data_IF_887987499037
#
_entry.id   IF_887987499037
#
_cell.length_a   1.000
_cell.length_b   1.000
_cell.length_c   1.000
_cell.angle_alpha   90.00
_cell.angle_beta   90.00
_cell.angle_gamma   90.00
#
_symmetry.space_group_name_H-M   'P 1'
#
loop_
_entity.id
_entity.type
_entity.pdbx_description
1 polymer ?
#
# COMPACT_ATOMS: atom_id res chain seq x y z
N UNK A 1 -16.36 -16.34 -3.35
CA UNK A 1 -15.17 -15.28 -3.53
C UNK A 1 -14.18 -15.62 -5.22
N UNK A 2 -14.29 -14.40 -5.37
CA UNK A 2 -13.86 -14.10 -6.91
C UNK A 2 -12.22 -13.79 -6.97
N UNK A 3 -11.39 -14.68 -7.99
CA UNK A 3 -10.42 -15.08 -7.95
C UNK A 3 -9.59 -13.62 -9.34
N UNK A 4 -8.37 -12.93 -9.23
CA UNK A 4 -7.99 -12.60 -10.52
C UNK A 4 -8.40 -13.23 -11.66
N UNK A 5 -8.69 -12.74 -12.93
CA UNK A 5 -8.78 -13.80 -13.88
C UNK A 5 -7.72 -13.89 -14.91
N UNK A 6 -6.77 -12.64 -14.36
CA UNK A 6 -4.99 -12.87 -15.47
C UNK A 6 -4.04 -12.46 -14.46
N UNK A 7 -3.69 -13.97 -14.10
CA UNK A 7 -1.87 -13.66 -13.38
C UNK A 7 -0.90 -13.67 -13.52
N UNK A 8 0.15 -12.84 -13.44
CA UNK A 8 1.80 -13.39 -13.52
C UNK A 8 2.20 -14.04 -12.52
N UNK A 9 2.75 -15.37 -12.80
CA UNK A 9 4.01 -15.59 -11.51
C UNK A 9 4.91 -15.18 -12.42
N UNK A 10 6.09 -14.64 -11.09
CA UNK A 10 7.33 -14.62 -11.25
C UNK A 10 7.40 -15.34 -9.90
N UNK A 11 8.98 -16.05 -10.99
CA UNK A 11 9.34 -17.42 -10.34
C UNK A 11 10.35 -18.25 -10.69
N UNK A 12 11.38 -18.35 -10.46
CA UNK A 12 12.79 -18.93 -11.54
C UNK A 12 12.89 -20.86 -11.06
N UNK A 13 12.11 -21.13 -9.86
CA UNK A 13 12.07 -22.38 -9.96
C UNK A 13 11.09 -23.34 -10.75
N UNK A 14 11.26 -23.81 -11.64
CA UNK A 14 10.30 -24.17 -12.95
C UNK A 14 9.17 -25.30 -12.14
N UNK A 15 9.53 -26.19 -10.89
CA UNK A 15 8.60 -26.83 -10.22
C UNK A 15 7.52 -26.44 -9.49
N UNK A 16 8.26 -24.94 -8.71
CA UNK A 16 7.24 -24.03 -7.95
C UNK A 16 6.47 -23.36 -9.08
N UNK A 17 6.95 -23.10 -9.98
CA UNK A 17 6.11 -21.92 -11.50
C UNK A 17 5.19 -23.00 -11.84
N UNK A 18 5.30 -24.78 -12.03
CA UNK A 18 4.20 -25.23 -12.70
C UNK A 18 3.27 -25.71 -10.83
N UNK A 19 3.79 -26.12 -9.86
CA UNK A 19 2.83 -26.17 -9.11
C UNK A 19 2.07 -24.96 -8.77
N UNK A 20 2.27 -23.76 -9.18
CA UNK A 20 1.39 -22.48 -8.95
C UNK A 20 0.62 -22.48 -10.27
N UNK A 21 1.15 -22.85 -11.14
CA UNK A 21 -0.04 -22.61 -12.59
C UNK A 21 -1.03 -23.98 -11.85
N UNK A 22 -0.44 -24.91 -11.86
CA UNK A 22 -1.50 -26.15 -11.59
C UNK A 22 -2.97 -25.64 -10.78
N UNK A 23 -2.50 -25.10 -9.20
CA UNK A 23 -3.12 -24.36 -8.32
C UNK A 23 -4.18 -23.57 -8.69
N UNK A 24 -3.85 -22.93 -9.96
CA UNK A 24 -4.56 -21.66 -10.41
C UNK A 24 -5.45 -22.03 -11.95
N UNK A 25 -5.13 -22.96 -12.58
CA UNK A 25 -5.85 -23.73 -13.58
C UNK A 25 -7.10 -24.23 -13.08
N UNK A 26 -7.08 -25.44 -11.72
CA UNK A 26 -7.67 -25.71 -11.13
C UNK A 26 -9.25 -24.61 -10.66
N UNK A 27 -8.96 -23.81 -10.53
CA UNK A 27 -9.60 -22.33 -9.89
C UNK A 27 -10.11 -21.72 -10.94
N UNK A 28 -9.72 -21.90 -12.18
CA UNK A 28 -10.23 -21.16 -13.64
C UNK A 28 -10.00 -19.74 -13.65
N UNK A 29 -8.48 -19.74 -13.64
CA UNK A 29 -7.92 -18.69 -13.62
C UNK A 29 -7.68 -18.52 -15.35
N UNK A 30 -8.68 -17.35 -16.02
CA UNK A 30 -8.50 -17.70 -17.50
C UNK A 30 -6.64 -17.19 -18.23
N UNK A 31 -6.12 -16.68 -17.45
CA UNK A 31 -4.99 -16.54 -18.13
C UNK A 31 -3.67 -16.30 -17.11
N UNK A 32 -2.81 -17.08 -17.11
CA UNK A 32 -1.53 -17.65 -16.40
C UNK A 32 -0.46 -17.15 -16.77
N UNK A 33 0.34 -16.37 -16.58
CA UNK A 33 1.68 -16.05 -17.03
C UNK A 33 2.76 -16.61 -16.07
N UNK A 34 3.68 -17.41 -16.78
CA UNK A 34 4.88 -17.85 -16.01
C UNK A 34 6.39 -16.96 -16.53
N UNK A 35 6.72 -15.98 -15.91
CA UNK A 35 8.02 -15.34 -15.90
C UNK A 35 9.55 -15.99 -15.33
N UNK A 36 10.91 -16.26 -15.01
CA UNK A 36 11.41 -16.64 -14.21
C UNK A 36 12.46 -15.26 -14.26
N UNK A 37 12.20 -14.22 -14.26
CA UNK A 37 13.20 -12.72 -14.45
C UNK A 37 12.78 -11.93 -14.56
N UNK A 38 13.37 -10.56 -14.06
CA UNK A 38 12.85 -9.20 -14.16
C UNK A 38 12.38 -8.66 -15.68
N UNK A 39 13.34 -8.83 -16.69
CA UNK A 39 13.23 -8.40 -18.22
C UNK A 39 11.82 -8.32 -18.73
N UNK A 40 11.85 -10.42 -18.50
CA UNK A 40 10.49 -10.55 -19.28
C UNK A 40 9.22 -10.11 -18.96
N UNK A 41 9.66 -9.59 -17.09
CA UNK A 41 8.37 -9.52 -16.33
C UNK A 41 7.82 -7.96 -16.94
N UNK A 42 8.98 -7.05 -16.79
CA UNK A 42 9.01 -5.84 -17.30
C UNK A 42 8.47 -5.50 -18.52
N UNK A 43 8.74 -6.13 -19.40
CA UNK A 43 8.43 -6.13 -21.15
C UNK A 43 6.81 -6.78 -21.02
N UNK A 44 6.71 -7.95 -20.95
CA UNK A 44 5.17 -8.17 -20.29
C UNK A 44 3.74 -7.13 -19.70
N UNK A 45 4.40 -6.44 -19.16
CA UNK A 45 3.66 -5.37 -18.27
C UNK A 45 3.34 -4.16 -19.25
N UNK A 46 4.40 -3.94 -19.94
CA UNK A 46 3.83 -2.68 -21.12
C UNK A 46 2.95 -3.23 -22.40
N UNK A 47 3.53 -4.88 -22.39
CA UNK A 47 2.26 -5.34 -23.68
C UNK A 47 0.74 -5.62 -23.34
N UNK A 48 0.64 -6.10 -22.27
CA UNK A 48 -0.44 -6.84 -21.82
C UNK A 48 -0.78 -6.31 -19.65
N UNK A 49 -2.18 -6.14 -19.72
CA UNK A 49 -2.55 -5.73 -18.38
C UNK A 49 -2.34 -7.43 -17.31
N UNK A 50 -2.24 -6.99 -16.29
CA UNK A 50 -2.26 -8.46 -15.18
C UNK A 50 -2.94 -7.67 -13.84
N UNK A 51 -4.21 -8.44 -13.31
CA UNK A 51 -4.78 -8.25 -12.39
C UNK A 51 -4.12 -8.14 -11.12
N UNK A 52 -2.82 -9.56 -11.04
CA UNK A 52 -2.00 -9.74 -9.96
C UNK A 52 -0.83 -10.21 -10.01
N UNK A 53 0.22 -10.07 -9.16
CA UNK A 53 1.51 -10.43 -9.77
C UNK A 53 1.63 -11.44 -8.15
N UNK A 54 1.93 -12.96 -8.62
CA UNK A 54 2.99 -14.05 -7.39
C UNK A 54 4.28 -13.43 -7.99
N UNK A 55 5.30 -13.20 -7.03
CA UNK A 55 6.54 -12.61 -7.41
C UNK A 55 7.12 -13.65 -6.19
N UNK A 56 8.31 -14.49 -6.66
CA UNK A 56 9.09 -15.04 -5.40
C UNK A 56 10.23 -13.83 -5.16
N UNK A 57 10.94 -13.80 -4.19
CA UNK A 57 11.73 -12.53 -4.08
C UNK A 57 13.29 -13.32 -4.24
N UNK A 58 13.01 -14.42 -4.63
CA UNK A 58 14.86 -15.07 -5.74
C UNK A 58 14.40 -15.19 -7.10
N UNK A 59 14.68 -14.66 -7.79
CA UNK A 59 14.62 -14.22 -9.35
C UNK A 59 15.57 -14.12 -10.15
N UNK A 60 15.45 -14.98 -11.32
CA UNK A 60 16.61 -14.56 -11.96
C UNK A 60 17.05 -13.57 -12.74
N UNK A 61 18.18 -12.82 -12.97
CA UNK A 61 18.71 -11.50 -13.62
C UNK A 61 19.36 -10.76 -12.40
N UNK A 62 19.06 -9.53 -12.78
CA UNK A 62 20.40 -8.35 -12.13
C UNK A 62 19.62 -7.71 -11.27
N UNK A 63 18.61 -7.99 -10.86
CA UNK A 63 17.67 -7.50 -9.75
C UNK A 63 16.63 -8.71 -9.00
N UNK A 64 16.97 -8.69 -7.67
CA UNK A 64 15.54 -9.11 -7.01
C UNK A 64 14.16 -9.00 -7.32
N UNK A 65 13.31 -9.92 -6.60
CA UNK A 65 11.88 -9.84 -6.83
C UNK A 65 11.76 -8.71 -5.86
N UNK A 66 11.95 -7.95 -4.89
CA UNK A 66 11.73 -6.64 -4.18
C UNK A 66 11.84 -5.70 -4.80
N UNK A 67 13.19 -5.80 -5.05
CA UNK A 67 13.46 -4.33 -6.46
C UNK A 67 12.69 -4.35 -7.43
N UNK A 68 12.31 -5.46 -8.40
CA UNK A 68 11.43 -5.74 -9.46
C UNK A 68 9.88 -5.21 -8.76
N UNK A 69 9.53 -5.09 -7.46
CA UNK A 69 8.46 -4.73 -7.52
C UNK A 69 8.21 -3.46 -7.06
N UNK A 70 9.47 -2.82 -6.34
CA UNK A 70 9.54 -1.33 -6.20
C UNK A 70 9.43 -0.85 -7.74
N UNK A 71 9.82 -0.96 -8.72
CA UNK A 71 9.97 -0.57 -10.07
C UNK A 71 8.04 -0.47 -10.51
N UNK A 72 8.11 -1.91 -10.61
CA UNK A 72 6.88 -2.46 -11.08
C UNK A 72 5.44 -1.81 -10.42
N UNK A 73 5.73 -0.99 -9.04
CA UNK A 73 4.82 -0.20 -8.25
C UNK A 73 5.16 1.56 -8.21
N UNK A 74 5.91 1.68 -9.08
CA UNK A 74 5.85 3.06 -9.42
C UNK A 74 4.79 3.71 -10.49
N UNK A 75 4.85 2.65 -11.56
CA UNK A 75 4.09 2.83 -12.51
C UNK A 75 2.64 1.91 -13.03
N UNK A 76 2.67 0.70 -11.85
CA UNK A 76 1.42 0.44 -12.32
C UNK A 76 0.47 0.06 -10.94
N UNK A 77 -0.26 -0.05 -10.82
CA UNK A 77 -1.15 -0.09 -9.80
C UNK A 77 -1.34 -1.49 -9.86
N UNK A 78 -0.84 -2.65 -9.65
CA UNK A 78 -1.38 -3.97 -9.53
C UNK A 78 -0.85 -4.59 -8.04
N UNK A 79 -1.66 -5.48 -6.85
CA UNK A 79 -1.50 -6.29 -5.90
C UNK A 79 -0.41 -7.18 -6.43
N UNK A 80 0.69 -7.26 -5.59
CA UNK A 80 1.74 -7.86 -5.21
C UNK A 80 0.92 -9.02 -4.24
N UNK A 81 1.48 -10.30 -4.52
CA UNK A 81 1.79 -10.91 -3.06
C UNK A 81 2.71 -12.02 -3.41
N UNK A 82 4.24 -11.72 -2.22
CA UNK A 82 5.35 -12.36 -2.21
C UNK A 82 5.38 -13.41 -1.78
N UNK A 83 6.05 -14.60 -2.53
CA UNK A 83 5.60 -16.37 -2.14
C UNK A 83 7.76 -16.29 -1.87
N UNK A 84 8.46 -16.57 -0.91
CA UNK A 84 9.57 -17.37 -0.96
C UNK A 84 10.05 -18.00 0.73
N UNK A 85 11.36 -18.25 0.14
CA UNK A 85 11.63 -19.33 1.21
C UNK A 85 12.50 -18.42 2.40
N UNK A 86 12.55 -16.87 2.50
CA UNK A 86 13.04 -16.37 3.05
C UNK A 86 12.46 -15.83 4.18
N UNK A 87 13.36 -16.10 5.04
CA UNK A 87 12.35 -15.36 6.93
C UNK A 87 13.42 -14.99 7.35
N UNK A 88 14.24 -14.34 7.27
CA UNK A 88 15.21 -13.22 7.98
C UNK A 88 14.48 -11.96 8.58
N UNK A 89 14.78 -11.61 8.93
CA UNK A 89 14.24 -10.24 9.68
C UNK A 89 14.32 -8.84 8.34
N UNK A 90 15.38 -8.87 8.26
CA UNK A 90 15.84 -7.52 7.26
C UNK A 90 15.04 -7.97 5.59
N UNK A 91 15.12 -9.08 5.35
CA UNK A 91 14.19 -9.30 4.28
C UNK A 91 12.69 -8.85 4.41
N UNK A 92 11.86 -9.39 5.70
CA UNK A 92 10.73 -9.05 5.89
C UNK A 92 10.20 -7.46 6.14
N UNK A 93 11.57 -6.48 6.60
CA UNK A 93 11.55 -4.95 6.70
C UNK A 93 11.42 -4.88 5.26
N UNK A 94 12.18 -5.17 4.14
CA UNK A 94 12.09 -4.44 2.91
C UNK A 94 10.91 -4.95 2.23
N UNK A 95 10.33 -5.99 2.12
CA UNK A 95 8.80 -6.56 1.72
C UNK A 95 8.03 -5.41 2.35
N UNK A 96 7.83 -5.09 3.50
CA UNK A 96 6.82 -4.75 5.04
C UNK A 96 7.09 -2.90 3.75
N UNK A 97 7.69 -2.66 3.43
CA UNK A 97 7.79 -0.74 3.84
C UNK A 97 6.98 -1.05 2.03
N UNK A 98 7.41 -2.36 1.18
CA UNK A 98 6.29 -2.08 -0.09
C UNK A 98 4.61 -2.14 0.16
N UNK A 99 4.56 -2.38 1.62
CA UNK A 99 3.05 -2.40 1.66
C UNK A 99 2.47 -3.64 0.44
N UNK A 100 3.23 -5.07 0.52
CA UNK A 100 2.51 -5.52 -0.32
C UNK A 100 1.32 -6.35 -0.18
N UNK A 101 0.23 -6.73 -0.69
CA UNK A 101 -1.17 -7.59 -0.40
C UNK A 101 -1.29 -8.52 0.14
N UNK A 102 0.03 -9.25 0.02
CA UNK A 102 -0.15 -10.62 0.84
C UNK A 102 1.63 -11.15 0.98
N UNK A 103 1.96 -12.41 1.64
CA UNK A 103 3.12 -12.36 1.93
C UNK A 103 3.24 -14.30 1.91
N UNK A 104 3.51 -14.75 1.54
CA UNK A 104 3.66 -16.57 1.71
C UNK A 104 4.95 -17.24 1.52
N UNK A 105 5.40 -18.15 2.91
CA UNK A 105 6.44 -18.65 3.53
C UNK A 105 6.20 -19.97 2.48
N UNK A 106 7.51 -20.34 2.10
CA UNK A 106 7.73 -21.98 1.31
C UNK A 106 7.76 -22.58 2.15
N UNK A 107 7.86 -23.76 2.45
CA UNK A 107 6.44 -24.75 1.70
C UNK A 107 5.49 -24.19 1.76
N UNK A 108 4.33 -24.07 1.02
CA UNK A 108 2.86 -23.80 0.93
C UNK A 108 1.80 -24.76 0.84
N UNK A 109 0.89 -24.79 0.95
CA UNK A 109 -0.21 -25.88 0.37
C UNK A 109 -1.16 -24.81 -0.61
N UNK A 110 -1.68 -25.46 -1.45
CA UNK A 110 -2.71 -24.77 -2.39
C UNK A 110 -3.95 -24.21 -1.64
N UNK A 111 -4.39 -24.89 -1.02
CA UNK A 111 -5.35 -23.76 0.27
C UNK A 111 -4.72 -22.69 0.70
N UNK A 112 -3.67 -22.23 1.35
CA UNK A 112 -2.73 -21.13 1.33
C UNK A 112 -3.01 -20.38 0.36
N UNK A 113 -2.53 -20.63 -0.72
CA UNK A 113 -2.34 -19.85 -2.15
C UNK A 113 -3.66 -19.38 -2.30
N UNK A 114 -4.42 -19.94 -2.18
CA UNK A 114 -5.76 -19.57 -2.84
C UNK A 114 -6.40 -18.56 -1.95
N UNK A 115 -6.27 -19.05 -0.49
CA UNK A 115 -6.58 -18.00 0.67
C UNK A 115 -6.12 -16.69 0.53
N UNK A 116 -5.06 -16.47 0.04
CA UNK A 116 -4.09 -15.37 0.03
C UNK A 116 -4.39 -14.15 -0.85
N UNK A 117 -4.75 -15.27 -1.94
CA UNK A 117 -4.80 -14.39 -3.49
C UNK A 117 -6.73 -14.29 -2.89
N UNK A 118 -7.54 -14.73 -2.60
CA UNK A 118 -8.87 -14.08 -2.08
C UNK A 118 -9.15 -12.64 -1.30
N UNK A 119 -7.80 -13.03 -0.25
CA UNK A 119 -7.75 -11.78 0.61
C UNK A 119 -7.33 -10.57 0.14
N UNK A 120 -6.42 -10.79 -0.98
CA UNK A 120 -5.17 -9.82 -1.24
C UNK A 120 -6.16 -9.02 -2.70
N UNK A 121 -7.07 -9.88 -3.36
CA UNK A 121 -7.72 -9.04 -4.44
C UNK A 121 -9.01 -8.52 -3.97
N UNK A 122 -9.71 -9.15 -2.87
CA UNK A 122 -10.55 -8.42 -2.57
C UNK A 122 -10.25 -6.77 -1.85
N UNK A 123 -9.40 -6.97 -1.06
CA UNK A 123 -8.29 -5.45 -0.41
C UNK A 123 -8.24 -4.84 -1.51
N UNK A 124 -8.00 -5.41 -2.38
CA UNK A 124 -7.39 -4.37 -4.33
C UNK A 124 -8.80 -4.03 -4.60
N UNK A 125 -9.74 -4.42 -4.81
CA UNK A 125 -11.07 -4.20 -5.15
C UNK A 125 -11.41 -3.03 -4.22
N UNK A 126 -11.79 -3.39 -3.35
CA UNK A 126 -12.50 -2.33 -2.36
C UNK A 126 -11.43 -1.26 -2.14
N UNK A 127 -9.95 -1.35 -2.87
CA UNK A 127 -9.15 -0.19 -2.71
C UNK A 127 -9.42 0.78 -3.97
N UNK A 128 -9.67 0.09 -5.46
CA UNK A 128 -10.13 0.05 -6.28
C UNK A 128 -11.40 1.11 -6.41
N UNK A 129 -12.52 0.16 -5.85
CA UNK A 129 -13.75 0.39 -5.51
C UNK A 129 -13.95 2.21 -4.80
N UNK A 130 -12.83 2.34 -3.83
CA UNK A 130 -13.03 3.48 -3.01
C UNK A 130 -12.17 4.84 -3.76
N UNK A 131 -11.33 4.58 -4.67
CA UNK A 131 -10.66 5.21 -5.87
C UNK A 131 -11.79 5.99 -6.61
N UNK A 132 -12.68 4.96 -7.18
CA UNK A 132 -13.80 5.20 -8.27
C UNK A 132 -14.74 5.73 -7.33
N UNK A 133 -15.29 5.47 -6.60
CA UNK A 133 -16.31 5.81 -5.72
C UNK A 133 -15.93 7.55 -5.07
N UNK A 134 -14.74 7.83 -4.81
CA UNK A 134 -14.07 8.96 -4.83
C UNK A 134 -14.26 10.52 -5.89
N UNK A 135 -14.70 9.59 -6.97
CA UNK A 135 -15.20 10.75 -8.18
C UNK A 135 -16.20 11.06 -7.51
N UNK A 136 -16.74 10.58 -6.66
CA UNK A 136 -18.60 11.24 -6.24
C UNK A 136 -18.07 11.66 -5.18
N UNK A 137 -18.67 13.46 -4.47
CA UNK A 137 -18.25 14.15 -3.87
C UNK A 137 -18.42 13.96 -2.60
N UNK A 138 -18.77 12.88 -1.89
CA UNK A 138 -19.10 12.65 -0.39
C UNK A 138 -18.35 12.28 0.64
N UNK A 139 -16.73 11.87 0.22
CA UNK A 139 -16.14 11.54 0.84
C UNK A 139 -14.58 12.15 1.09
N UNK A 140 -14.63 13.16 -0.11
CA UNK A 140 -13.24 13.95 0.19
C UNK A 140 -13.66 15.78 0.33
N UNK A 141 -12.80 15.72 1.94
CA UNK A 141 -12.54 17.15 2.24
C UNK A 141 -11.72 18.11 2.00
N UNK A 142 -12.31 18.58 1.30
CA UNK A 142 -11.71 19.86 1.06
C UNK A 142 -11.20 20.55 2.27
N UNK A 143 -9.71 20.98 2.32
CA UNK A 143 -9.03 21.50 3.20
C UNK A 143 -8.59 22.78 2.69
N UNK A 144 -7.96 23.13 1.55
CA UNK A 144 -7.95 24.11 0.97
C UNK A 144 -7.87 24.28 -0.56
N UNK A 145 -7.69 25.14 -1.37
CA UNK A 145 -8.40 25.22 -3.14
C UNK A 145 -6.89 23.94 -3.90
N UNK A 146 -6.25 23.59 -2.66
CA UNK A 146 -4.75 22.61 -3.32
C UNK A 146 -4.78 21.50 -2.48
N UNK A 147 -5.78 21.71 -1.54
CA UNK A 147 -5.50 19.84 -0.25
C UNK A 147 -6.62 19.47 -0.19
N UNK A 148 -6.68 18.28 -1.00
CA UNK A 148 -7.89 17.58 -0.64
C UNK A 148 -7.73 16.29 0.06
N UNK A 149 -8.24 15.59 1.15
CA UNK A 149 -8.02 13.98 1.74
C UNK A 149 -9.58 13.64 1.93
N UNK A 150 -8.65 12.32 1.04
CA UNK A 150 -9.91 11.02 1.29
C UNK A 150 -9.98 10.60 2.65
N UNK A 151 -11.38 10.89 3.30
CA UNK A 151 -10.85 9.84 4.28
C UNK A 151 -11.28 8.67 4.47
N UNK A 152 -11.96 7.95 3.24
CA UNK A 152 -12.28 6.26 2.69
C UNK A 152 -10.86 5.98 2.73
N UNK A 153 -10.09 6.35 1.87
CA UNK A 153 -8.57 5.84 1.76
C UNK A 153 -7.41 6.61 2.53
N UNK A 154 -7.83 7.25 3.52
CA UNK A 154 -6.80 8.01 3.81
C UNK A 154 -5.64 8.34 3.48
N UNK A 155 -5.94 9.55 2.15
CA UNK A 155 -5.20 9.65 1.50
C UNK A 155 -5.28 11.36 0.87
N UNK A 156 -3.62 11.93 1.51
CA UNK A 156 -3.91 13.67 0.77
C UNK A 156 -3.83 14.06 -0.51
N UNK A 157 -4.39 14.82 -1.34
CA UNK A 157 -3.92 15.26 -2.79
C UNK A 157 -3.51 16.32 -2.88
N UNK A 158 -2.54 16.86 -3.52
CA UNK A 158 -2.38 18.23 -3.54
C UNK A 158 -2.38 18.09 -5.50
N UNK A 159 -3.37 19.10 -5.52
CA UNK A 159 -3.88 19.27 -7.17
C UNK A 159 -4.40 18.40 -7.53
N UNK A 160 -4.67 17.41 -6.84
CA UNK A 160 -5.60 16.00 -7.34
C UNK A 160 -4.49 14.69 -7.66
N UNK A 161 -3.15 15.29 -7.50
CA UNK A 161 -1.97 14.38 -7.41
C UNK A 161 -1.44 13.47 -5.73
N UNK A 162 -1.67 12.52 -5.94
CA UNK A 162 -1.07 11.78 -4.21
C UNK A 162 -0.44 12.33 -3.70
N UNK A 163 0.17 12.94 -2.60
CA UNK A 163 0.91 12.92 -1.53
C UNK A 163 1.55 12.12 -0.87
N UNK A 164 2.78 11.94 -1.27
CA UNK A 164 3.47 10.66 -0.21
C UNK A 164 3.83 10.74 1.16
N UNK A 165 3.36 10.47 1.70
CA UNK A 165 3.22 10.31 3.05
C UNK A 165 3.42 9.08 4.20
N UNK A 166 4.37 8.96 4.93
CA UNK A 166 4.61 7.80 6.18
C UNK A 166 3.13 7.60 6.69
N UNK A 167 3.27 6.60 7.09
CA UNK A 167 1.81 5.79 7.72
C UNK A 167 2.20 6.99 9.29
N UNK A 168 2.70 7.54 9.69
CA UNK A 168 2.56 8.30 10.88
C UNK A 168 1.84 9.84 10.71
N UNK A 169 2.74 10.08 9.02
CA UNK A 169 2.04 11.58 8.54
C UNK A 169 0.46 11.38 8.37
N UNK A 170 0.02 9.94 7.67
CA UNK A 170 -1.32 9.48 7.35
C UNK A 170 -2.15 9.70 8.64
N UNK A 171 -1.61 8.90 9.67
CA UNK A 171 -2.60 8.83 10.96
C UNK A 171 -2.83 10.39 11.35
N UNK A 172 -1.65 11.02 11.70
CA UNK A 172 -1.90 12.62 12.33
C UNK A 172 -3.09 13.39 11.24
N UNK A 173 -2.93 13.53 9.93
CA UNK A 173 -3.82 14.15 9.14
C UNK A 173 -4.55 13.55 9.08
N UNK A 174 -5.32 11.92 8.99
CA UNK A 174 -6.46 11.69 9.14
C UNK A 174 -7.65 12.06 10.37
N UNK A 175 -6.28 11.77 11.74
CA UNK A 175 -6.98 12.59 12.67
C UNK A 175 -7.83 13.94 13.57
N UNK A 176 -6.55 14.62 12.43
CA UNK A 176 -6.99 16.18 12.36
C UNK A 176 -8.50 16.70 11.23
N UNK A 177 -8.10 15.83 10.22
CA UNK A 177 -9.76 16.51 9.02
C UNK A 177 -11.06 15.45 9.35
N UNK A 178 -10.84 14.50 10.58
CA UNK A 178 -12.02 13.83 11.65
C UNK A 178 -12.14 14.92 12.22
N UNK A 179 -11.55 15.95 12.83
CA UNK A 179 -11.84 17.11 13.96
C UNK A 179 -11.48 18.54 13.24
N UNK A 180 -12.09 18.76 11.82
CA UNK A 180 -11.93 19.90 11.22
C UNK A 180 -11.93 21.09 12.44
N UNK A 181 -11.19 22.14 12.16
CA UNK A 181 -11.64 23.45 13.24
C UNK A 181 -11.55 23.91 14.78
N UNK A 182 -11.44 22.16 15.15
CA UNK A 182 -11.60 21.98 16.68
C UNK A 182 -9.59 21.04 16.97
N UNK A 183 -9.19 21.71 17.93
CA UNK A 183 -8.08 21.31 18.13
C UNK A 183 -8.04 19.82 19.01
N UNK A 184 -7.31 18.77 18.50
CA UNK A 184 -7.29 17.52 18.54
C UNK A 184 -5.99 17.84 20.04
N UNK A 185 -6.14 17.25 21.18
CA UNK A 185 -5.34 17.01 22.32
C UNK A 185 -4.20 16.60 21.75
N UNK A 186 -2.66 16.53 22.53
CA UNK A 186 -1.67 15.95 22.27
C UNK A 186 -2.01 14.38 22.39
N UNK A 187 -2.60 14.10 24.02
CA UNK A 187 -2.58 12.92 24.72
C UNK A 187 -3.31 12.28 23.72
N UNK A 188 -4.63 12.75 22.81
CA UNK A 188 -5.71 11.83 21.75
C UNK A 188 -4.79 11.53 20.48
N UNK A 189 -3.85 12.24 20.01
CA UNK A 189 -2.86 12.52 19.09
C UNK A 189 -1.86 11.41 19.10
N UNK A 190 -1.12 11.21 20.63
CA UNK A 190 -0.35 10.14 20.51
C UNK A 190 -1.14 8.78 20.50
N UNK A 191 -2.57 8.52 21.60
CA UNK A 191 -2.96 7.71 21.44
C UNK A 191 -3.46 7.04 20.49
N UNK A 192 -3.49 7.75 18.80
CA UNK A 192 -4.36 7.56 17.85
C UNK A 192 -3.27 7.05 17.15
N UNK A 193 -1.99 7.85 17.15
CA UNK A 193 -0.91 7.31 16.15
C UNK A 193 0.05 6.17 17.32
N UNK A 194 0.26 5.90 18.12
CA UNK A 194 1.33 5.56 18.45
C UNK A 194 0.51 4.23 19.55
N UNK A 195 -0.58 3.61 19.98
CA UNK A 195 -1.27 3.38 20.54
C UNK A 195 -0.84 2.72 21.81
N UNK A 196 -0.16 2.07 22.18
CA UNK A 196 0.85 2.18 24.13
C UNK A 196 2.10 2.32 23.84
N UNK A 197 2.62 3.14 23.04
CA UNK A 197 4.43 3.40 23.18
C UNK A 197 4.00 4.69 24.16
N UNK A 198 4.70 4.97 25.13
CA UNK A 198 5.07 6.38 25.99
C UNK A 198 6.31 6.89 24.90
N UNK A 199 5.77 7.66 24.12
CA UNK A 199 6.32 8.82 23.16
C UNK A 199 6.48 10.23 24.02
N UNK A 200 7.65 10.53 23.66
CA UNK A 200 7.65 12.16 24.02
C UNK A 200 7.07 13.32 22.89
N UNK A 201 6.57 14.40 23.38
CA UNK A 201 5.90 15.46 22.92
C UNK A 201 6.88 15.97 21.97
N UNK A 202 8.11 15.74 21.92
CA UNK A 202 9.37 16.12 20.62
C UNK A 202 9.14 15.67 19.94
N UNK A 203 8.66 13.85 19.49
CA UNK A 203 8.41 12.90 18.21
C UNK A 203 7.48 13.72 17.53
N UNK A 204 6.27 13.87 18.69
CA UNK A 204 4.96 14.60 17.78
C UNK A 204 5.29 15.99 16.97
N UNK A 205 5.95 16.56 17.68
CA UNK A 205 6.56 18.12 17.37
C UNK A 205 7.63 17.60 16.03
N UNK A 206 8.68 16.49 16.21
CA UNK A 206 9.16 16.33 14.78
C UNK A 206 8.32 16.25 13.41
N UNK A 207 6.88 14.89 13.69
CA UNK A 207 6.44 14.36 12.77
C UNK A 207 5.74 15.83 12.38
N UNK A 208 4.98 16.71 13.01
CA UNK A 208 4.24 17.58 12.30
C UNK A 208 5.32 18.54 11.74
N UNK A 209 6.41 18.94 11.82
CA UNK A 209 7.80 20.11 11.34
C UNK A 209 7.58 19.26 10.38
N UNK A 210 7.39 18.07 10.02
CA UNK A 210 7.97 17.17 8.45
C UNK A 210 6.80 17.68 7.92
N UNK A 211 5.28 17.45 8.06
CA UNK A 211 4.11 17.71 7.60
C UNK A 211 4.75 19.21 6.75
N UNK A 212 4.71 20.37 7.95
CA UNK A 212 4.72 21.36 7.49
C UNK A 212 5.73 22.21 6.42
N UNK A 213 6.85 21.01 6.49
CA UNK A 213 8.05 21.23 5.61
C UNK A 213 7.93 20.73 4.17
N UNK A 214 7.26 19.57 4.26
CA UNK A 214 6.64 18.83 2.56
C UNK A 214 5.65 19.85 2.22
N UNK A 215 4.62 19.80 3.20
CA UNK A 215 3.23 20.75 2.58
C UNK A 215 3.32 22.15 3.79
N UNK A 216 3.83 23.27 2.97
CA UNK A 216 3.91 24.90 3.50
C UNK A 216 2.77 25.02 3.45
N UNK A 217 1.97 25.09 2.62
CA UNK A 217 0.60 25.56 2.30
C UNK A 217 -0.70 24.88 3.35
N UNK A 218 -0.63 24.07 3.69
CA UNK A 218 -1.48 23.24 4.64
C UNK A 218 -1.59 23.76 5.84
N UNK A 219 -2.79 24.47 6.23
CA UNK A 219 -3.43 24.75 7.23
C UNK A 219 -2.91 24.42 8.65
N UNK A 220 -2.38 23.49 9.03
CA UNK A 220 -2.09 22.82 10.00
C UNK A 220 -1.21 23.47 11.52
N UNK A 221 -2.45 24.37 12.10
CA UNK A 221 -2.25 25.04 13.28
C UNK A 221 -1.99 24.40 14.59
N UNK A 222 -1.27 25.02 15.15
CA UNK A 222 -0.86 24.69 17.06
C UNK A 222 -1.98 25.56 17.96
N UNK A 223 -2.73 24.92 19.41
CA UNK A 223 -2.93 25.51 19.80
C UNK A 223 -2.53 25.47 21.66
N UNK A 224 -2.01 26.64 21.87
CA UNK A 224 -1.26 26.89 23.18
C UNK A 224 -1.00 26.07 23.81
N UNK A 225 0.18 25.24 23.31
CA UNK A 225 1.02 24.25 23.69
C UNK A 225 -0.08 22.69 24.01
N UNK A 226 -1.22 22.78 23.77
CA UNK A 226 -1.87 21.51 23.84
C UNK A 226 -2.56 20.51 23.09
N UNK A 227 -2.15 21.01 21.86
CA UNK A 227 -2.81 20.40 20.38
C UNK A 227 -2.59 20.94 19.07
N UNK A 228 -3.22 20.26 18.17
CA UNK A 228 -2.90 20.54 16.74
C UNK A 228 -4.18 20.61 16.20
N UNK A 229 -4.55 21.86 14.89
CA UNK A 229 -5.75 21.14 14.54
C UNK A 229 -5.58 21.50 13.16
N UNK A 230 -6.39 21.77 12.13
CA UNK A 230 -6.30 22.24 10.59
C UNK A 230 -7.82 23.01 10.48
N UNK A 231 -7.37 24.36 9.92
CA UNK A 231 -8.25 25.46 10.26
C UNK A 231 -8.77 25.15 8.47
N UNK A 232 -10.03 25.31 8.63
CA UNK A 232 -10.69 25.38 7.18
C UNK A 232 -11.86 26.17 6.95
N UNK A 233 -12.09 27.31 6.27
CA UNK A 233 -12.57 28.57 5.96
C UNK A 233 -14.06 27.85 5.79
#
# INVERSE_FOLDING_TARGET
>A
MTLPKKIMIVEDEVITQRYLRDILEQKNVETIECVDNSVDTLHLLQTDRYEMILMDINIKGNIDGISLAKEILKTYQIPIIFITAYTDEKTLDEVLELSPYGFISKPFTSKEIIIALQIAYKRFLIYKASIEKNNDSTNNIVITELYTFSLSISTLYDNKEVVKLSARQHKLLEILVKNLNHTVLFDDIHRYIWETETISNSTLRTLVYSIRKQLPELPLCSYSKQGYYLKVD
#
